data_IF_897124108044
#
_entry.id   IF_897124108044
#
_cell.length_a   1.000
_cell.length_b   1.000
_cell.length_c   1.000
_cell.angle_alpha   90.00
_cell.angle_beta   90.00
_cell.angle_gamma   90.00
#
_symmetry.space_group_name_H-M   'P 1'
#
loop_
_entity.id
_entity.type
_entity.pdbx_description
1 polymer ?
#
# COMPACT_ATOMS: atom_id res chain seq x y z
N UNK A 1 0.15 -14.10 9.33
CA UNK A 1 -0.92 -12.97 8.79
C UNK A 1 -1.56 -11.93 10.05
N UNK A 2 -1.95 -12.53 10.87
CA UNK A 2 -2.45 -11.60 12.29
C UNK A 2 -1.77 -10.65 12.26
N UNK A 3 -0.47 -10.41 12.88
CA UNK A 3 0.53 -9.31 13.13
C UNK A 3 0.36 -8.41 11.97
N UNK A 4 0.66 -8.76 10.81
CA UNK A 4 0.69 -7.89 9.95
C UNK A 4 -0.57 -7.31 9.61
N UNK A 5 -1.99 -7.71 9.94
CA UNK A 5 -3.38 -6.60 9.73
C UNK A 5 -3.54 -6.34 10.84
N UNK A 6 -2.48 -6.13 12.16
CA UNK A 6 -2.95 -5.33 13.45
C UNK A 6 -2.07 -4.08 12.77
N UNK A 7 -0.99 -4.43 12.33
CA UNK A 7 -0.02 -3.58 12.25
C UNK A 7 -0.76 -2.48 10.87
N UNK A 8 -1.52 -2.91 9.45
CA UNK A 8 -1.86 -2.37 9.16
C UNK A 8 -2.82 -1.32 9.63
N UNK A 9 -3.40 -2.05 10.92
CA UNK A 9 -5.36 -1.22 11.33
C UNK A 9 -5.10 -0.02 11.95
N UNK A 10 -3.52 -0.15 12.97
CA UNK A 10 -2.90 0.82 13.59
C UNK A 10 -2.40 2.03 12.06
N UNK A 11 -1.36 1.47 11.22
CA UNK A 11 -0.92 2.86 10.33
C UNK A 11 -2.11 3.61 9.79
N UNK A 12 -3.26 2.45 9.38
CA UNK A 12 -4.56 3.63 8.62
C UNK A 12 -5.55 4.24 9.67
N UNK A 13 -5.39 3.67 11.28
CA UNK A 13 -6.03 4.67 11.94
C UNK A 13 -5.35 6.34 11.91
N UNK A 14 -3.90 6.09 11.45
CA UNK A 14 -3.21 7.29 11.48
C UNK A 14 -3.75 7.95 10.28
N UNK A 15 -3.84 9.83 10.51
CA UNK A 15 -4.88 11.19 10.09
C UNK A 15 -3.93 10.83 8.73
N UNK A 16 -3.07 10.37 8.35
CA UNK A 16 -2.40 10.82 7.04
C UNK A 16 -2.84 9.51 5.92
N UNK A 17 -3.11 8.60 6.50
CA UNK A 17 -3.53 7.17 5.44
C UNK A 17 -5.40 7.03 6.14
N UNK A 18 -5.84 7.51 6.75
CA UNK A 18 -7.15 7.79 7.29
C UNK A 18 -7.72 7.66 5.90
N UNK A 19 -8.96 6.92 5.98
CA UNK A 19 -10.11 6.72 4.76
C UNK A 19 -9.38 6.30 3.29
N UNK A 20 -7.92 6.01 3.36
CA UNK A 20 -7.45 5.30 1.63
C UNK A 20 -7.44 3.88 1.61
N UNK A 21 -8.09 3.26 2.86
CA UNK A 21 -8.38 1.71 2.69
C UNK A 21 -9.20 1.11 3.87
N UNK A 22 -9.76 -0.02 3.60
CA UNK A 22 -10.69 -0.24 4.80
C UNK A 22 -9.80 -1.85 5.38
N UNK A 23 -9.19 -1.59 6.39
CA UNK A 23 -8.23 -2.34 7.12
C UNK A 23 -9.23 -3.22 7.98
N UNK A 24 -10.34 -2.93 8.70
CA UNK A 24 -11.19 -3.78 9.69
C UNK A 24 -11.81 -4.80 8.75
N UNK A 25 -12.04 -4.85 7.70
CA UNK A 25 -13.12 -6.00 6.73
C UNK A 25 -11.90 -6.91 6.34
N UNK A 26 -13.33 -8.15 6.69
CA UNK A 26 -12.89 -9.53 6.25
C UNK A 26 -11.48 -9.65 4.83
N UNK A 27 -11.63 -8.43 3.93
CA UNK A 27 -10.32 -8.41 3.47
C UNK A 27 -9.58 -6.75 3.29
N UNK A 28 -8.68 -6.56 3.34
CA UNK A 28 -7.60 -5.44 3.20
C UNK A 28 -8.39 -5.06 1.74
N UNK A 29 -9.04 -3.62 1.47
CA UNK A 29 -9.08 -3.08 0.36
C UNK A 29 -8.45 -1.82 0.31
N UNK A 30 -7.64 -1.54 -0.65
CA UNK A 30 -7.03 0.34 -0.48
C UNK A 30 -8.52 1.29 -1.32
N UNK A 31 -8.50 2.32 -1.34
CA UNK A 31 -9.36 3.32 -2.18
C UNK A 31 -7.89 3.75 -2.73
N UNK A 32 -7.04 4.31 -2.57
CA UNK A 32 -5.97 5.15 -2.98
C UNK A 32 -5.18 4.68 -3.57
N UNK A 33 -3.88 4.36 -4.55
CA UNK A 33 -3.19 3.86 -5.19
C UNK A 33 -2.34 3.37 -4.17
N UNK A 34 -1.18 2.33 -3.59
CA UNK A 34 0.01 2.04 -2.70
C UNK A 34 1.40 2.42 -2.73
N UNK A 35 1.39 3.01 -4.12
CA UNK A 35 2.74 3.74 -3.96
C UNK A 35 3.37 2.83 -4.08
N UNK A 36 3.38 1.38 -3.31
CA UNK A 36 4.37 0.74 -3.11
C UNK A 36 5.94 0.09 -4.01
N UNK A 37 5.40 0.29 -4.96
CA UNK A 37 6.49 -0.09 -6.37
C UNK A 37 7.16 1.38 -6.07
N UNK A 38 7.13 2.34 -5.80
CA UNK A 38 7.94 3.63 -5.57
C UNK A 38 8.83 3.39 -4.36
N UNK A 39 8.45 2.14 -3.38
CA UNK A 39 9.34 2.31 -2.22
C UNK A 39 11.04 1.41 -2.91
N UNK A 40 12.38 1.84 -1.80
CA UNK A 40 13.22 1.09 -2.39
C UNK A 40 13.08 -0.43 -2.00
N UNK A 41 13.06 -1.41 -3.07
CA UNK A 41 13.30 -2.55 -2.78
C UNK A 41 11.03 -3.30 -2.64
N UNK A 42 10.53 -2.06 -3.68
CA UNK A 42 9.00 -1.73 -3.05
C UNK A 42 8.73 -2.90 -4.39
N UNK A 43 7.47 -3.96 -4.70
CA UNK A 43 7.02 -4.50 -5.55
C UNK A 43 5.29 -4.28 -5.98
N UNK A 44 4.87 -4.95 -6.74
CA UNK A 44 2.87 -4.74 -7.02
C UNK A 44 2.88 -5.09 -5.32
N UNK A 45 1.23 -4.75 -5.69
CA UNK A 45 0.64 -5.08 -5.02
C UNK A 45 -0.41 -6.03 -4.95
N UNK A 46 -1.38 -6.99 -4.79
CA UNK A 46 -1.87 -7.54 -5.05
C UNK A 46 -3.28 -6.90 -5.69
N UNK A 47 -3.51 -5.59 -5.31
CA UNK A 47 -4.49 -4.98 -5.57
C UNK A 47 -4.14 -3.82 -7.15
N UNK A 48 -2.78 -3.92 -7.22
CA UNK A 48 -2.09 -3.16 -8.37
C UNK A 48 -2.68 -3.36 -9.72
N UNK A 49 -2.82 -1.96 -10.23
CA UNK A 49 -3.91 -1.66 -12.21
C UNK A 49 -2.35 -1.84 -12.56
N UNK A 50 -1.28 -2.12 -12.24
CA UNK A 50 -0.35 -2.31 -13.12
C UNK A 50 -0.26 -4.09 -13.19
N UNK A 51 0.72 -4.55 -13.96
CA UNK A 51 0.96 -5.79 -14.54
C UNK A 51 2.46 -5.52 -13.83
N UNK A 52 3.45 -4.73 -14.33
CA UNK A 52 4.84 -4.72 -14.07
C UNK A 52 4.65 -3.60 -13.67
N UNK A 53 5.91 -3.13 -12.35
CA UNK A 53 6.60 -2.22 -11.87
C UNK A 53 6.45 -0.89 -12.97
N UNK A 54 6.21 0.03 -13.17
CA UNK A 54 6.90 1.37 -13.98
C UNK A 54 8.28 1.66 -13.69
N UNK A 55 8.85 1.87 -14.40
CA UNK A 55 10.44 1.98 -14.86
C UNK A 55 10.66 2.62 -13.36
N UNK A 56 11.54 2.84 -12.35
CA UNK A 56 11.51 3.79 -11.38
C UNK A 56 12.67 5.00 -12.09
N UNK A 57 11.63 6.04 -12.27
CA UNK A 57 12.33 7.45 -13.29
C UNK A 57 13.17 7.27 -11.94
N UNK A 58 14.76 7.08 -11.99
CA UNK A 58 16.09 7.63 -11.40
C UNK A 58 15.26 8.34 -10.49
N UNK A 59 15.01 8.68 -9.00
CA UNK A 59 15.00 9.32 -8.02
C UNK A 59 16.24 10.69 -8.33
N UNK A 60 15.78 11.76 -8.87
CA UNK A 60 16.66 12.90 -9.50
C UNK A 60 17.63 13.04 -8.52
N UNK A 61 19.10 12.79 -8.85
CA UNK A 61 20.49 13.44 -8.45
C UNK A 61 20.35 14.24 -7.19
#
# INVERSE_FOLDING_TARGET
>A
AARARALAAELFDDETLRDTGTPHGPAFRRRSCCLYWRCPGGGLCGDCVFDRAPGSARAGA
#
